data_IF_247390468955
#
_entry.id   IF_247390468955
#
_cell.length_a   1.000
_cell.length_b   1.000
_cell.length_c   1.000
_cell.angle_alpha   90.00
_cell.angle_beta   90.00
_cell.angle_gamma   90.00
#
_symmetry.space_group_name_H-M   'P 1'
#
loop_
_entity.id
_entity.type
_entity.pdbx_description
1 polymer ?
#
# COMPACT_ATOMS: atom_id res chain seq x y z
N UNK A 1 4.65 8.48 11.33
CA UNK A 1 3.39 8.80 11.32
C UNK A 1 2.97 7.63 9.78
N UNK A 2 2.25 6.76 10.23
CA UNK A 2 1.83 6.24 9.18
C UNK A 2 0.98 6.58 7.35
N UNK A 3 1.16 5.85 6.33
CA UNK A 3 0.85 6.26 5.27
C UNK A 3 -0.68 6.72 5.05
N UNK A 4 -1.28 5.91 5.44
CA UNK A 4 -2.45 6.37 5.18
C UNK A 4 -3.44 7.25 6.30
N UNK A 5 -2.46 7.84 7.57
CA UNK A 5 -3.07 8.28 8.70
C UNK A 5 -2.36 9.87 8.20
N UNK A 6 -1.17 9.71 7.54
CA UNK A 6 -0.74 11.28 7.16
C UNK A 6 -1.39 11.60 6.07
N UNK A 7 -1.71 13.41 6.31
CA UNK A 7 -2.02 13.99 5.20
C UNK A 7 -1.28 14.71 3.80
N UNK A 8 0.25 14.45 4.39
CA UNK A 8 0.96 14.50 3.32
C UNK A 8 1.09 13.38 2.12
N UNK A 9 0.97 12.33 2.72
CA UNK A 9 0.59 11.00 1.83
C UNK A 9 -1.07 11.42 0.65
N UNK A 10 -1.73 11.80 1.66
CA UNK A 10 -2.95 11.83 0.37
C UNK A 10 -2.65 12.66 -0.58
N UNK A 11 -1.51 13.41 -0.76
CA UNK A 11 -1.30 14.56 -1.36
C UNK A 11 -0.11 13.60 -2.58
N UNK A 12 0.45 13.45 -1.89
CA UNK A 12 1.33 11.89 -3.18
C UNK A 12 0.29 10.72 -3.60
N UNK A 13 -0.29 10.37 -2.87
CA UNK A 13 -1.33 9.70 -3.39
C UNK A 13 -2.03 9.82 -4.11
N UNK A 14 -2.52 10.94 -4.50
CA UNK A 14 -3.52 11.54 -5.55
C UNK A 14 -2.31 12.10 -6.91
N UNK A 15 -1.31 12.74 -6.20
CA UNK A 15 -0.13 12.99 -7.29
C UNK A 15 0.34 11.47 -8.26
N UNK A 16 0.05 10.93 -7.46
CA UNK A 16 0.62 9.44 -8.26
C UNK A 16 -0.45 8.64 -9.01
N UNK A 17 -1.70 8.81 -8.45
CA UNK A 17 -3.39 8.23 -9.42
C UNK A 17 -2.87 9.29 -10.66
N UNK A 18 -3.00 10.64 -10.70
CA UNK A 18 -2.73 11.53 -11.70
C UNK A 18 -1.72 11.21 -12.66
N UNK A 19 -0.35 10.91 -12.46
CA UNK A 19 0.65 10.88 -13.45
C UNK A 19 0.77 9.18 -13.74
N UNK A 20 0.32 8.42 -12.45
CA UNK A 20 0.56 6.72 -13.23
C UNK A 20 -0.43 5.78 -13.66
N UNK A 21 -1.69 6.10 -13.36
CA UNK A 21 -2.84 4.96 -12.94
C UNK A 21 -3.85 5.69 -13.87
N UNK A 22 -4.57 6.73 -13.36
CA UNK A 22 -5.58 7.75 -14.42
C UNK A 22 -5.45 7.82 -16.29
N UNK A 23 -4.00 8.59 -16.21
CA UNK A 23 -3.80 8.80 -17.66
C UNK A 23 -4.27 7.19 -18.85
N UNK A 24 -3.58 6.53 -18.02
CA UNK A 24 -3.52 4.91 -18.93
C UNK A 24 -4.99 4.77 -18.56
N UNK A 25 -5.79 4.26 -17.88
CA UNK A 25 -7.33 4.43 -17.60
C UNK A 25 -7.53 5.00 -19.17
N UNK A 26 -7.76 6.54 -18.85
CA UNK A 26 -9.00 6.94 -19.63
C UNK A 26 -8.51 7.21 -21.24
N UNK A 27 -7.11 6.16 -21.57
CA UNK A 27 -6.51 5.83 -23.05
C UNK A 27 -7.30 4.40 -23.48
N UNK A 28 -8.10 3.96 -22.20
CA UNK A 28 -8.81 3.10 -22.48
C UNK A 28 -9.93 3.17 -23.71
N UNK A 29 -10.39 2.15 -24.92
CA UNK A 29 -11.08 2.45 -25.45
C UNK A 29 -12.70 2.17 -24.92
N UNK A 30 -13.07 1.46 -23.57
CA UNK A 30 -14.19 1.17 -22.85
C UNK A 30 -14.42 2.38 -22.19
N UNK A 31 -13.04 3.43 -21.35
CA UNK A 31 -13.58 4.41 -20.52
C UNK A 31 -13.45 5.34 -21.85
N UNK A 32 -13.37 5.63 -23.07
CA UNK A 32 -13.48 6.43 -24.02
C UNK A 32 -15.09 6.21 -24.35
N UNK A 33 -15.43 5.38 -24.57
CA UNK A 33 -17.02 4.73 -24.67
C UNK A 33 -18.05 5.34 -23.83
N UNK A 34 -17.62 5.05 -22.42
CA UNK A 34 -18.17 5.80 -21.26
C UNK A 34 -18.02 7.35 -21.22
N UNK A 35 -17.14 7.62 -21.49
CA UNK A 35 -17.04 9.05 -21.46
C UNK A 35 -17.91 10.01 -22.97
N UNK A 36 -18.10 9.59 -23.24
CA UNK A 36 -18.49 9.90 -25.06
C UNK A 36 -19.91 9.90 -24.56
N UNK A 37 -19.93 8.75 -23.86
CA UNK A 37 -21.87 8.62 -23.67
C UNK A 37 -22.72 9.09 -23.04
N UNK A 38 -22.30 9.94 -21.97
CA UNK A 38 -22.80 11.12 -21.17
C UNK A 38 -22.35 12.34 -20.98
N UNK A 39 -23.36 13.33 -21.02
CA UNK A 39 -22.54 14.92 -20.57
C UNK A 39 -22.13 14.65 -19.13
N UNK A 40 -21.25 14.55 -18.62
CA UNK A 40 -20.73 13.86 -17.14
C UNK A 40 -21.01 15.38 -16.63
N UNK A 41 -20.91 16.78 -16.82
CA UNK A 41 -20.88 17.80 -16.53
C UNK A 41 -22.10 18.14 -16.03
N UNK A 42 -23.26 17.86 -16.84
CA UNK A 42 -25.10 18.33 -16.56
C UNK A 42 -25.39 16.53 -15.40
N UNK A 43 -24.99 15.42 -15.49
CA UNK A 43 -24.89 14.55 -14.93
C UNK A 43 -24.07 14.17 -13.65
N UNK A 44 -23.09 14.96 -13.29
CA UNK A 44 -22.36 14.91 -12.04
C UNK A 44 -21.62 13.51 -11.91
N UNK A 45 -21.40 13.47 -10.89
CA UNK A 45 -20.08 12.51 -9.86
C UNK A 45 -21.02 11.10 -9.21
N UNK A 46 -22.53 11.27 -9.40
CA UNK A 46 -23.63 10.28 -8.70
C UNK A 46 -22.95 8.86 -9.69
N UNK A 47 -23.80 8.61 -11.10
CA UNK A 47 -23.49 7.55 -11.28
C UNK A 47 -21.78 6.85 -11.71
N UNK A 48 -20.72 7.66 -11.68
CA UNK A 48 -19.74 7.74 -11.93
C UNK A 48 -19.55 6.56 -10.33
N UNK A 49 -20.24 7.07 -8.81
CA UNK A 49 -20.11 6.58 -7.92
C UNK A 49 -20.93 5.24 -7.72
N UNK A 50 -22.29 5.20 -8.30
CA UNK A 50 -23.15 4.08 -8.66
C UNK A 50 -22.00 3.12 -9.44
N UNK A 51 -21.31 3.35 -10.19
CA UNK A 51 -20.80 2.29 -11.13
C UNK A 51 -19.54 1.49 -10.66
N UNK A 52 -18.84 2.06 -9.50
CA UNK A 52 -18.02 2.02 -8.62
C UNK A 52 -18.56 0.98 -7.71
N UNK A 53 -19.95 0.81 -7.29
CA UNK A 53 -20.06 0.02 -6.62
C UNK A 53 -21.21 -1.16 -7.37
N UNK A 54 -20.96 -1.00 -8.37
CA UNK A 54 -21.98 -2.14 -9.17
C UNK A 54 -20.73 -3.76 -9.05
N UNK A 55 -21.11 -4.55 -9.28
CA UNK A 55 -20.52 -5.72 -9.75
C UNK A 55 -19.48 -5.82 -10.68
N UNK A 56 -18.88 -6.51 -10.94
CA UNK A 56 -17.19 -6.66 -11.43
C UNK A 56 -18.09 -6.45 -13.03
N UNK A 57 -18.38 -7.26 -13.10
CA UNK A 57 -19.21 -7.42 -15.06
C UNK A 57 -19.55 -6.12 -15.07
N UNK A 58 -20.20 -5.50 -15.03
CA UNK A 58 -20.62 -4.05 -15.50
C UNK A 58 -19.75 -3.14 -14.88
N UNK A 59 -18.64 -3.11 -13.79
CA UNK A 59 -17.92 -2.11 -13.03
C UNK A 59 -16.54 -1.79 -14.13
N UNK A 60 -16.90 -1.11 -15.13
CA UNK A 60 -15.61 -0.86 -16.32
C UNK A 60 -14.41 -0.38 -15.66
N UNK A 61 -14.96 0.87 -14.76
CA UNK A 61 -14.18 1.53 -14.05
C UNK A 61 -13.25 0.85 -13.18
N UNK A 62 -13.86 -0.09 -11.79
CA UNK A 62 -13.39 -0.93 -11.34
C UNK A 62 -12.43 -1.93 -11.72
N UNK A 63 -12.92 -2.62 -13.60
CA UNK A 63 -12.13 -3.39 -14.26
C UNK A 63 -10.71 -3.06 -14.57
N UNK A 64 -10.88 -1.50 -15.23
CA UNK A 64 -9.89 -1.22 -15.80
C UNK A 64 -8.71 -0.59 -14.05
N UNK A 65 -9.39 0.18 -13.30
CA UNK A 65 -8.41 0.19 -12.12
C UNK A 65 -7.84 -0.58 -11.28
N UNK A 66 -8.08 -2.11 -11.39
CA UNK A 66 -7.40 -3.62 -11.21
C UNK A 66 -6.88 -3.65 -12.03
N UNK A 67 -7.20 -3.51 -13.69
CA UNK A 67 -5.82 -4.37 -14.26
C UNK A 67 -4.75 -2.96 -14.38
N UNK A 68 -5.40 -1.59 -14.48
CA UNK A 68 -3.82 -0.65 -13.83
C UNK A 68 -3.05 -1.07 -12.74
N UNK A 69 -3.61 -1.20 -11.31
CA UNK A 69 -2.49 -1.58 -10.43
C UNK A 69 -1.64 -3.35 -10.22
N UNK A 70 -2.59 -4.29 -11.16
CA UNK A 70 -1.34 -5.03 -11.49
C UNK A 70 -0.26 -4.62 -12.47
N UNK A 71 -0.45 -3.77 -13.03
CA UNK A 71 0.90 -2.95 -13.93
C UNK A 71 1.97 -2.07 -13.04
N UNK A 72 1.30 -1.80 -11.83
CA UNK A 72 2.00 -1.15 -10.83
C UNK A 72 2.87 -1.96 -10.13
N UNK A 73 2.55 -3.57 -10.10
CA UNK A 73 3.35 -4.64 -9.48
C UNK A 73 4.81 -4.66 -9.81
N UNK A 74 5.52 -4.22 -8.73
CA UNK A 74 7.06 -3.70 -9.11
C UNK A 74 7.86 -4.98 -9.53
N UNK A 75 8.77 -4.76 -9.70
CA UNK A 75 9.53 -6.20 -10.89
C UNK A 75 9.79 -7.18 -9.74
N UNK A 76 9.81 -8.26 -9.59
CA UNK A 76 10.37 -9.39 -8.76
C UNK A 76 12.22 -9.27 -9.37
N UNK A 77 12.27 -8.39 -7.97
CA UNK A 77 13.84 -8.87 -8.14
C UNK A 77 14.56 -9.98 -7.93
N UNK A 78 15.35 -11.12 -8.67
CA UNK A 78 15.77 -12.30 -8.88
C UNK A 78 15.90 -12.01 -7.67
N UNK A 79 16.11 -12.91 -6.13
CA UNK A 79 17.02 -12.85 -5.03
C UNK A 79 18.17 -13.38 -5.44
N UNK A 80 18.90 -12.31 -5.12
CA UNK A 80 20.44 -12.43 -5.55
C UNK A 80 21.43 -10.82 -5.54
N UNK A 81 20.80 -9.86 -5.87
CA UNK A 81 20.67 -8.60 -6.06
C UNK A 81 21.50 -7.87 -4.90
N UNK A 82 22.41 -8.28 -4.03
CA UNK A 82 22.67 -7.74 -2.76
C UNK A 82 24.32 -7.00 -3.48
N UNK A 83 24.31 -5.96 -3.79
CA UNK A 83 25.26 -5.19 -4.12
C UNK A 83 26.36 -5.16 -3.03
N UNK A 84 26.87 -5.96 -2.26
CA UNK A 84 28.28 -6.22 -1.23
C UNK A 84 29.46 -5.89 -2.22
N UNK A 85 30.11 -4.89 -2.04
CA UNK A 85 31.48 -5.15 -2.59
C UNK A 85 32.18 -5.40 -1.40
N UNK A 86 32.83 -6.45 -1.07
CA UNK A 86 34.17 -6.49 -0.93
C UNK A 86 34.83 -7.37 -1.32
N UNK A 87 36.55 -7.13 -1.64
CA UNK A 87 37.24 -7.69 -2.22
C UNK A 87 37.96 -9.01 -1.54
N UNK A 88 37.86 -10.71 -2.27
CA UNK A 88 39.02 -11.68 -2.09
C UNK A 88 38.20 -12.34 -2.97
N UNK A 89 39.07 -12.62 -4.18
CA UNK A 89 40.70 -13.32 -4.15
C UNK A 89 40.37 -14.85 -4.27
N UNK A 90 40.37 -15.16 -5.08
CA UNK A 90 40.50 -17.01 -5.30
C UNK A 90 40.51 -17.37 -6.73
N UNK A 91 41.42 -17.29 -7.13
CA UNK A 91 41.67 -17.99 -8.56
C UNK A 91 41.28 -19.55 -8.32
N UNK A 92 40.77 -20.42 -9.37
CA UNK A 92 40.62 -21.81 -9.82
C UNK A 92 40.95 -22.14 -10.77
N UNK A 93 42.32 -22.17 -11.47
CA UNK A 93 42.74 -22.88 -12.73
C UNK A 93 42.49 -24.53 -13.15
N UNK A 94 41.91 -24.75 -14.24
CA UNK A 94 42.09 -25.57 -15.12
C UNK A 94 41.28 -26.99 -14.88
N UNK A 95 40.24 -27.69 -15.68
CA UNK A 95 40.76 -29.15 -16.68
C UNK A 95 39.45 -30.02 -16.87
N UNK A 96 39.64 -30.44 -18.46
CA UNK A 96 38.72 -31.71 -18.44
C UNK A 96 37.24 -31.10 -19.57
N UNK A 97 37.74 -31.08 -21.12
CA UNK A 97 38.01 -32.72 -21.60
C UNK A 97 36.51 -33.17 -21.79
N UNK A 98 36.04 -33.15 -22.98
CA UNK A 98 35.33 -33.50 -23.68
C UNK A 98 34.40 -32.19 -24.85
N UNK A 99 35.23 -31.84 -25.68
CA UNK A 99 34.14 -31.66 -27.06
C UNK A 99 33.47 -32.20 -28.09
N UNK A 100 32.93 -32.35 -28.64
CA UNK A 100 32.46 -32.97 -29.90
C UNK A 100 31.11 -32.31 -30.95
N UNK A 101 30.87 -31.71 -31.84
CA UNK A 101 30.42 -31.19 -33.04
C UNK A 101 30.31 -29.59 -33.08
N UNK A 102 30.55 -29.13 -33.98
CA UNK A 102 29.84 -28.12 -34.85
C UNK A 102 30.43 -27.36 -35.45
N UNK A 103 31.39 -27.54 -36.20
CA UNK A 103 32.47 -26.10 -36.95
C UNK A 103 31.74 -25.37 -37.90
N UNK A 104 31.55 -24.29 -38.24
CA UNK A 104 31.71 -23.28 -39.79
C UNK A 104 30.87 -21.86 -39.20
N UNK A 105 30.66 -21.04 -39.79
CA UNK A 105 32.27 -20.30 -40.36
C UNK A 105 32.24 -18.40 -40.51
N UNK A 106 32.51 -17.74 -40.46
CA UNK A 106 33.29 -16.56 -40.52
C UNK A 106 32.43 -15.36 -40.84
N UNK A 107 32.28 -14.72 -40.84
CA UNK A 107 31.29 -13.57 -41.46
C UNK A 107 31.29 -12.32 -40.42
N UNK A 108 32.38 -11.18 -40.26
CA UNK A 108 32.94 -10.03 -40.00
C UNK A 108 31.99 -9.09 -39.09
N UNK A 109 33.05 -7.99 -38.62
CA UNK A 109 32.61 -7.08 -37.55
C UNK A 109 31.83 -5.67 -37.91
N UNK A 110 30.72 -5.82 -37.34
CA UNK A 110 30.38 -3.86 -37.05
C UNK A 110 30.57 -3.70 -35.48
N UNK A 111 31.18 -3.61 -34.29
CA UNK A 111 30.82 -2.65 -33.08
C UNK A 111 31.24 -1.78 -33.16
N UNK A 112 29.69 -0.92 -32.88
CA UNK A 112 29.59 0.43 -32.28
C UNK A 112 27.97 0.26 -32.37
N UNK A 113 27.49 1.51 -31.30
CA UNK A 113 27.62 1.31 -29.93
C UNK A 113 27.00 0.91 -28.84
N UNK A 114 27.91 1.03 -27.53
CA UNK A 114 26.73 0.47 -26.61
C UNK A 114 26.02 1.33 -25.94
N UNK A 115 25.30 0.86 -26.11
CA UNK A 115 23.74 1.59 -25.65
C UNK A 115 24.13 2.15 -24.01
N UNK A 116 24.77 3.12 -23.69
CA UNK A 116 24.81 3.08 -21.92
C UNK A 116 23.49 2.93 -21.58
N UNK A 117 23.45 1.63 -21.05
CA UNK A 117 22.17 0.90 -20.53
C UNK A 117 21.89 1.75 -19.19
N UNK A 118 21.29 3.23 -19.25
CA UNK A 118 20.89 3.99 -17.86
C UNK A 118 19.26 2.88 -18.01
N UNK A 119 19.25 2.22 -17.40
CA UNK A 119 17.81 1.48 -16.57
C UNK A 119 16.97 2.47 -16.39
N UNK A 120 16.22 2.21 -17.70
CA UNK A 120 14.96 3.76 -17.50
C UNK A 120 13.89 2.13 -16.39
N UNK A 121 13.51 2.81 -15.36
CA UNK A 121 13.25 2.52 -14.60
C UNK A 121 11.50 2.21 -14.93
N UNK A 122 11.15 1.42 -14.31
CA UNK A 122 9.56 0.54 -15.00
C UNK A 122 8.76 2.15 -14.46
N UNK A 123 7.38 2.21 -15.12
CA UNK A 123 6.68 3.47 -14.47
C UNK A 123 6.46 2.55 -12.83
N UNK A 124 6.20 1.31 -12.85
CA UNK A 124 6.23 0.42 -11.63
C UNK A 124 7.65 1.35 -9.99
N UNK A 125 8.68 1.12 -10.94
CA UNK A 125 9.57 1.68 -10.00
C UNK A 125 9.81 3.04 -9.76
N UNK A 126 9.56 3.93 -10.81
CA UNK A 126 8.70 5.33 -10.30
C UNK A 126 7.74 5.64 -9.41
N UNK A 127 6.87 5.20 -9.25
CA UNK A 127 6.00 5.43 -8.48
C UNK A 127 6.22 4.49 -7.16
N UNK A 128 7.11 3.44 -6.94
CA UNK A 128 7.40 2.97 -5.82
C UNK A 128 8.59 4.13 -4.97
N UNK A 129 9.66 4.10 -5.81
CA UNK A 129 11.09 5.06 -5.05
C UNK A 129 10.14 6.72 -5.01
N UNK A 130 8.87 7.40 -5.83
CA UNK A 130 8.67 8.34 -5.61
C UNK A 130 7.97 8.50 -4.02
N UNK A 131 7.09 7.51 -3.98
CA UNK A 131 6.36 7.32 -2.50
C UNK A 131 7.77 7.23 -1.43
N UNK A 132 8.61 5.85 -1.61
CA UNK A 132 9.53 6.28 -0.49
C UNK A 132 10.33 7.60 -0.30
N UNK A 133 11.23 8.78 -1.76
CA UNK A 133 11.67 9.68 -1.73
C UNK A 133 10.17 10.77 -0.92
N UNK A 134 9.57 10.86 -1.35
CA UNK A 134 8.01 11.78 -0.75
C UNK A 134 7.92 11.30 0.88
N UNK A 135 7.96 9.88 1.23
CA UNK A 135 7.76 9.70 2.71
C UNK A 135 9.09 10.41 3.59
N UNK A 136 10.62 10.09 3.02
CA UNK A 136 11.84 10.06 3.70
C UNK A 136 11.20 11.84 3.89
N UNK A 137 11.39 12.54 2.49
CA UNK A 137 10.90 14.28 2.88
C UNK A 137 9.57 14.95 3.42
N UNK A 138 8.75 13.97 3.08
CA UNK A 138 7.64 14.63 4.56
C UNK A 138 7.63 13.66 6.00
N UNK A 139 8.38 13.04 6.64
CA UNK A 139 8.33 12.21 7.14
C UNK A 139 7.44 11.00 7.69
N UNK A 140 6.98 10.68 6.68
CA UNK A 140 5.61 9.68 6.95
C UNK A 140 6.33 7.83 6.49
N UNK A 141 6.24 6.81 7.06
CA UNK A 141 5.98 5.61 6.87
C UNK A 141 5.98 5.41 5.20
N UNK A 142 6.38 5.26 4.48
CA UNK A 142 6.17 5.10 2.89
C UNK A 142 5.40 3.75 3.16
N UNK A 143 4.87 3.42 1.78
CA UNK A 143 3.88 2.08 1.37
C UNK A 143 4.86 1.21 0.53
N UNK A 144 4.73 0.10 0.90
CA UNK A 144 5.37 -0.97 -0.12
C UNK A 144 4.60 -1.74 -1.11
N UNK A 145 5.84 -1.97 -1.72
CA UNK A 145 5.06 -3.29 -2.43
C UNK A 145 3.81 -4.51 -2.17
N UNK A 146 3.85 -4.91 -0.94
CA UNK A 146 2.99 -5.61 -0.18
C UNK A 146 1.54 -4.79 0.42
N UNK A 147 1.40 -3.52 0.41
CA UNK A 147 0.78 -2.90 0.38
C UNK A 147 -0.37 -2.35 -1.04
N UNK A 148 0.17 -3.11 -1.78
CA UNK A 148 -0.46 -2.77 -3.00
C UNK A 148 -1.77 -2.92 -3.31
N UNK A 149 -2.37 -3.80 -2.58
CA UNK A 149 -3.53 -4.43 -2.54
C UNK A 149 -4.15 -3.51 -1.38
N UNK A 150 -3.65 -2.76 -0.29
CA UNK A 150 -4.73 -1.94 0.23
C UNK A 150 -5.17 -0.91 -0.31
N UNK A 151 -3.73 -0.27 -1.44
CA UNK A 151 -3.68 1.00 -1.62
C UNK A 151 -4.87 1.09 -3.06
N UNK A 152 -4.78 -0.25 -3.32
CA UNK A 152 -5.69 -0.43 -4.73
C UNK A 152 -7.30 -0.34 -4.07
N UNK A 153 -7.70 -0.61 -2.48
CA UNK A 153 -9.18 -1.16 -2.80
C UNK A 153 -9.04 0.50 -1.74
N UNK A 154 -8.54 1.33 -1.66
CA UNK A 154 -8.49 2.44 -1.14
C UNK A 154 -10.27 3.04 -1.71
N UNK A 155 -9.97 2.89 -3.30
CA UNK A 155 -11.13 3.85 -4.52
C UNK A 155 -12.29 3.09 -4.04
N UNK A 156 -12.73 1.93 -3.21
CA UNK A 156 -14.20 1.22 -3.00
C UNK A 156 -14.21 1.73 -1.57
N UNK A 157 -13.28 1.99 -0.85
CA UNK A 157 -14.07 2.46 0.40
C UNK A 157 -14.96 3.28 0.71
N UNK A 158 -15.80 3.80 1.38
CA UNK A 158 -17.19 4.21 1.55
C UNK A 158 -16.37 5.44 2.84
N UNK A 159 -16.36 6.56 2.26
CA UNK A 159 -15.65 7.85 2.99
C UNK A 159 -16.88 8.19 4.31
N UNK A 160 -18.26 8.12 4.07
CA UNK A 160 -18.84 7.93 4.86
C UNK A 160 -18.67 6.79 6.27
N UNK A 161 -18.38 5.65 5.70
CA UNK A 161 -18.22 4.13 6.79
C UNK A 161 -16.77 4.54 7.69
N UNK A 162 -15.63 5.55 7.22
CA UNK A 162 -14.28 5.60 7.93
C UNK A 162 -15.19 6.67 8.91
N UNK A 163 -15.53 7.69 8.32
CA UNK A 163 -16.37 8.68 9.14
C UNK A 163 -17.09 8.52 10.28
N UNK A 164 -17.82 7.39 10.22
CA UNK A 164 -18.55 6.93 11.29
C UNK A 164 -17.75 6.05 12.41
N UNK A 165 -17.30 5.16 11.66
CA UNK A 165 -15.52 4.82 12.23
C UNK A 165 -14.62 5.66 13.14
N UNK A 166 -14.61 6.58 12.94
CA UNK A 166 -13.36 7.60 13.56
C UNK A 166 -14.42 8.45 14.63
N UNK A 167 -15.69 8.84 14.63
CA UNK A 167 -16.64 9.47 15.08
C UNK A 167 -16.73 8.20 16.51
N UNK A 168 -17.15 7.20 16.29
CA UNK A 168 -17.52 6.26 16.74
C UNK A 168 -16.67 5.92 18.03
N UNK A 169 -15.43 5.74 17.45
CA UNK A 169 -14.09 5.56 18.41
C UNK A 169 -13.85 6.43 19.11
N UNK A 170 -13.84 7.84 18.76
CA UNK A 170 -13.73 9.02 19.70
C UNK A 170 -14.60 9.55 21.00
N UNK A 171 -15.89 8.65 20.11
CA UNK A 171 -16.70 8.13 21.60
C UNK A 171 -16.43 7.52 22.56
N UNK A 172 -16.05 6.37 22.31
CA UNK A 172 -15.96 4.76 23.13
C UNK A 172 -14.91 5.49 23.79
N UNK A 173 -13.19 6.08 23.22
CA UNK A 173 -12.22 6.55 23.84
C UNK A 173 -12.95 7.45 24.90
N UNK A 174 -13.69 8.92 24.66
CA UNK A 174 -13.78 9.64 25.62
C UNK A 174 -14.71 8.83 26.80
N UNK A 175 -15.88 8.03 26.69
CA UNK A 175 -16.60 7.38 27.60
C UNK A 175 -15.57 6.51 28.75
N UNK A 176 -14.39 5.82 27.87
CA UNK A 176 -13.94 4.57 28.93
C UNK A 176 -12.23 5.77 29.53
N UNK A 177 -11.99 6.81 28.73
CA UNK A 177 -10.88 7.28 29.96
C UNK A 177 -10.99 9.02 30.29
N UNK A 178 -12.27 9.55 29.76
CA UNK A 178 -12.35 11.01 29.59
C UNK A 178 -13.65 11.05 29.97
N UNK A 179 -14.46 10.54 30.67
CA UNK A 179 -16.11 10.61 30.79
C UNK A 179 -16.53 12.09 31.86
N UNK A 180 -17.23 12.47 31.23
CA UNK A 180 -18.03 14.18 31.71
C UNK A 180 -18.78 13.76 32.87
N UNK A 181 -19.32 12.58 33.43
CA UNK A 181 -20.16 12.23 34.03
C UNK A 181 -20.22 10.95 34.29
N UNK A 182 -20.40 9.86 36.04
CA UNK A 182 -20.21 8.88 35.90
C UNK A 182 -21.73 7.96 34.97
N UNK A 183 -22.95 8.70 34.37
CA UNK A 183 -23.56 7.67 33.61
C UNK A 183 -22.85 7.87 31.83
N UNK A 184 -21.84 8.31 31.56
CA UNK A 184 -21.67 8.17 30.46
C UNK A 184 -19.78 7.72 30.70
N UNK A 185 -19.65 6.95 32.04
CA UNK A 185 -18.57 5.92 31.85
C UNK A 185 -18.68 4.46 31.32
N UNK A 186 -18.01 4.63 29.74
CA UNK A 186 -17.51 3.46 28.99
C UNK A 186 -17.23 2.07 29.89
N UNK A 187 -17.49 0.69 29.74
CA UNK A 187 -17.11 -0.13 30.57
C UNK A 187 -15.56 -0.03 29.97
N UNK A 188 -14.69 -0.60 30.99
CA UNK A 188 -13.39 -0.79 30.47
C UNK A 188 -13.10 -1.53 29.32
N UNK A 189 -12.06 -1.59 28.29
CA UNK A 189 -11.83 -2.50 26.93
C UNK A 189 -13.28 -2.15 25.69
N UNK A 190 -14.34 -0.95 25.88
CA UNK A 190 -14.96 -0.75 24.99
C UNK A 190 -14.56 -0.05 23.72
N UNK A 191 -13.23 0.61 24.13
CA UNK A 191 -12.40 1.49 22.58
C UNK A 191 -11.92 0.37 22.06
N UNK A 192 -11.61 -0.84 22.74
CA UNK A 192 -11.02 -1.84 22.39
C UNK A 192 -11.57 -3.01 21.45
N UNK A 193 -13.09 -3.25 22.01
CA UNK A 193 -13.99 -3.39 21.30
C UNK A 193 -14.41 -2.99 19.57
N UNK A 194 -14.53 -1.78 20.06
CA UNK A 194 -14.69 -0.57 19.16
C UNK A 194 -13.52 -1.07 17.63
N UNK A 195 -12.12 -0.74 18.18
CA UNK A 195 -11.34 -0.88 17.32
C UNK A 195 -11.48 -2.80 16.86
N UNK A 196 -12.03 -3.74 17.18
CA UNK A 196 -12.06 -4.93 16.58
C UNK A 196 -13.20 -4.91 16.17
N UNK A 197 -14.09 -4.42 16.36
CA UNK A 197 -15.43 -4.19 15.51
C UNK A 197 -15.15 -3.73 14.18
N UNK A 198 -14.36 -2.61 14.26
CA UNK A 198 -14.28 -1.58 12.50
C UNK A 198 -12.68 -2.59 12.01
N UNK A 199 -12.54 -3.53 12.72
CA UNK A 199 -11.37 -4.04 12.15
C UNK A 199 -11.83 -5.27 10.94
N UNK A 200 -12.84 -5.96 11.49
CA UNK A 200 -13.45 -7.27 10.66
C UNK A 200 -14.26 -6.30 9.60
N UNK A 201 -15.01 -5.08 9.87
CA UNK A 201 -15.98 -4.55 8.96
C UNK A 201 -15.30 -3.63 7.63
N UNK A 202 -14.01 -3.58 7.67
CA UNK A 202 -13.30 -2.71 6.58
C UNK A 202 -12.28 -3.60 5.76
N UNK A 203 -12.35 -3.39 4.88
CA UNK A 203 -11.64 -4.41 3.86
C UNK A 203 -9.82 -3.90 4.28
N UNK A 204 -9.80 -4.89 3.97
CA UNK A 204 -7.95 -4.77 3.60
C UNK A 204 -6.89 -4.35 4.49
N UNK A 205 -7.36 -4.98 5.82
CA UNK A 205 -6.89 -4.25 7.15
C UNK A 205 -7.00 -3.03 7.39
N UNK A 206 -7.77 -2.36 7.08
CA UNK A 206 -7.96 -0.77 6.97
C UNK A 206 -8.06 -0.26 8.57
N UNK A 207 -8.84 -1.03 9.43
CA UNK A 207 -9.36 -0.81 10.65
C UNK A 207 -8.09 -0.42 11.62
N UNK A 208 -6.68 -1.03 10.87
CA UNK A 208 -5.69 -1.11 11.62
C UNK A 208 -5.05 0.23 11.48
N UNK A 209 -5.21 1.19 10.51
CA UNK A 209 -4.78 2.35 10.34
C UNK A 209 -5.78 3.45 11.49
N UNK A 210 -7.44 2.85 11.79
CA UNK A 210 -7.72 3.43 12.78
C UNK A 210 -7.40 3.70 14.11
N UNK A 211 -6.38 2.44 14.61
CA UNK A 211 -6.03 2.73 15.64
C UNK A 211 -4.89 3.43 15.49
N UNK A 212 -3.79 3.34 14.45
CA UNK A 212 -2.81 4.07 14.24
C UNK A 212 -3.00 5.61 14.67
N UNK A 213 -4.30 6.10 14.08
CA UNK A 213 -4.96 7.22 14.25
C UNK A 213 -5.23 7.57 15.33
N UNK A 214 -5.86 6.94 16.27
CA UNK A 214 -6.20 6.98 17.59
C UNK A 214 -4.78 6.95 18.50
N UNK A 215 -3.99 6.38 18.25
CA UNK A 215 -2.70 6.81 19.05
C UNK A 215 -2.28 8.17 18.29
N UNK A 216 -2.41 8.90 17.55
CA UNK A 216 -2.00 10.28 17.18
C UNK A 216 -2.76 11.28 17.69
N UNK A 217 -3.87 10.69 17.96
CA UNK A 217 -5.21 11.41 18.64
C UNK A 217 -5.56 11.79 19.79
N UNK A 218 -5.12 10.64 20.64
CA UNK A 218 -5.48 10.26 22.14
C UNK A 218 -4.72 9.89 22.64
N UNK A 219 -4.40 10.16 24.47
CA UNK A 219 -3.03 10.13 24.78
C UNK A 219 -2.95 9.14 25.45
N UNK A 220 -4.23 8.62 26.11
CA UNK A 220 -4.26 7.29 26.56
C UNK A 220 -4.14 6.12 25.83
N UNK A 221 -4.24 6.18 24.31
CA UNK A 221 -3.68 5.52 23.37
C UNK A 221 -2.39 5.29 22.94
N UNK A 222 -1.69 5.01 24.07
CA UNK A 222 -0.26 5.05 24.46
C UNK A 222 0.66 3.86 23.32
N UNK A 223 1.82 3.55 23.55
CA UNK A 223 3.15 2.37 23.23
C UNK A 223 2.37 1.30 24.02
N UNK A 224 2.32 1.66 25.45
CA UNK A 224 1.75 0.53 26.10
C UNK A 224 0.30 -0.27 25.66
N UNK A 225 -0.53 1.07 25.87
CA UNK A 225 -1.92 0.56 25.05
C UNK A 225 -2.06 -0.42 23.79
N UNK A 226 -0.83 0.03 23.38
CA UNK A 226 -0.52 -0.72 21.73
C UNK A 226 -0.36 -1.96 21.77
N UNK A 227 0.94 -2.09 22.81
CA UNK A 227 1.59 -3.26 23.16
C UNK A 227 0.36 -4.43 23.67
N UNK A 228 -0.79 -4.20 24.75
CA UNK A 228 -1.24 -4.79 25.05
C UNK A 228 -2.48 -5.01 24.35
N UNK A 229 -2.76 -4.17 23.44
CA UNK A 229 -3.74 -4.66 22.14
C UNK A 229 -3.25 -5.64 21.27
N UNK A 230 -2.14 -5.19 21.01
CA UNK A 230 -1.63 -6.24 19.60
C UNK A 230 -1.38 -8.24 20.20
N UNK A 231 -0.74 -8.24 21.50
CA UNK A 231 -0.80 -9.28 22.21
C UNK A 231 -2.46 -10.18 22.51
N UNK A 232 -3.58 -9.03 21.85
CA UNK A 232 -4.87 -10.12 21.66
C UNK A 232 -4.98 -10.64 20.27
N UNK A 233 -3.89 -10.34 19.61
CA UNK A 233 -4.56 -10.66 18.44
C UNK A 233 -3.38 -12.01 17.68
N UNK A 234 -2.79 -12.66 18.62
CA UNK A 234 -1.97 -13.97 18.30
C UNK A 234 -1.31 -14.69 19.78
N UNK A 235 -0.81 -15.15 20.12
CA UNK A 235 -0.05 -16.07 21.22
C UNK A 235 1.69 -15.62 20.64
N UNK A 236 2.18 -16.09 19.10
CA UNK A 236 3.37 -15.41 18.78
C UNK A 236 3.39 -14.79 17.94
N UNK A 237 4.78 -13.61 17.80
CA UNK A 237 4.94 -12.55 17.08
C UNK A 237 4.51 -12.84 15.35
N UNK A 238 4.88 -14.31 15.24
CA UNK A 238 4.38 -14.20 13.81
C UNK A 238 2.96 -14.22 13.51
N UNK A 239 2.46 -14.66 14.38
CA UNK A 239 0.72 -15.10 14.41
C UNK A 239 0.14 -13.60 14.17
N UNK A 240 0.95 -12.98 15.15
CA UNK A 240 0.55 -11.16 15.56
C UNK A 240 0.85 -10.51 14.02
N UNK A 241 1.86 -10.47 13.52
CA UNK A 241 2.26 -10.02 11.84
C UNK A 241 1.30 -10.43 10.83
N UNK A 242 0.59 -11.78 11.08
CA UNK A 242 -0.35 -12.40 10.26
C UNK A 242 -2.02 -11.80 10.45
N UNK A 243 -2.00 -11.72 11.42
CA UNK A 243 -3.53 -10.87 12.13
C UNK A 243 -3.59 -9.17 11.69
N UNK A 244 -2.39 -8.46 12.29
CA UNK A 244 -2.97 -6.98 12.46
C UNK A 244 -0.96 -6.52 11.95
N UNK A 245 -1.14 -6.84 10.50
CA UNK A 245 0.97 -6.59 9.93
C UNK A 245 1.18 -5.24 9.99
N UNK A 246 0.37 -4.33 9.67
CA UNK A 246 0.33 -2.43 9.76
C UNK A 246 0.76 -2.57 11.41
N UNK A 247 -0.41 -2.82 11.63
CA UNK A 247 0.00 -2.21 13.45
C UNK A 247 1.59 -2.64 13.91
N UNK A 248 1.59 -3.64 13.71
CA UNK A 248 2.36 -4.69 14.00
C UNK A 248 3.80 -3.95 13.88
N UNK A 249 3.98 -3.94 12.24
CA UNK A 249 5.15 -2.71 11.72
C UNK A 249 5.20 -1.63 12.72
N UNK A 250 3.78 -1.27 12.92
CA UNK A 250 4.49 0.59 13.18
C UNK A 250 4.45 0.14 15.21
N UNK A 251 4.04 -0.51 15.50
CA UNK A 251 4.66 -0.42 16.96
C UNK A 251 6.31 -1.05 17.26
N UNK A 252 6.32 -1.80 16.22
CA UNK A 252 7.75 -2.17 15.98
C UNK A 252 8.82 -1.19 15.90
N UNK A 253 8.56 -0.26 14.99
CA UNK A 253 8.63 1.05 14.51
C UNK A 253 9.01 2.08 16.14
N UNK A 254 7.76 2.11 16.42
CA UNK A 254 7.60 2.78 18.12
C UNK A 254 8.49 2.66 19.15
N UNK A 255 8.77 0.94 19.33
CA UNK A 255 9.76 0.43 20.01
C UNK A 255 11.30 0.29 19.53
N UNK A 256 11.44 1.08 18.40
CA UNK A 256 12.72 0.50 17.80
C UNK A 256 13.45 -1.35 17.77
N UNK A 257 12.19 -2.29 17.61
CA UNK A 257 12.45 -3.16 17.60
C UNK A 257 11.89 -3.42 15.79
#
# INVERSE_FOLDING_TARGET
MPFLVSPAFAIDFTRSLRTFILPVMRKSRRYRALSEGQNWAEVGAKPLIDMLREEEVNNVIGAMWNLRWEDMKPAEKPAGGGSNKTASGMKAKKGGLFGLFGQGKDGDKNKAGSAQKGSTLSEADKLWDGWREAGERNGYAFPFAEDRKLLQNLMFVNAGTIGRAITELTHLYRQEFEPASMAEHGREGSLRDGFNRWATKLPANMGEFLVMRTYYKHKKVDIEYLKKFTTSHGLTAPERKRSIPYLMRFVDRLTGE
#
